data_IF_106251856806
#
_entry.id   IF_106251856806
#
_cell.length_a   1.000
_cell.length_b   1.000
_cell.length_c   1.000
_cell.angle_alpha   90.00
_cell.angle_beta   90.00
_cell.angle_gamma   90.00
#
_symmetry.space_group_name_H-M   'P 1'
#
loop_
_entity.id
_entity.type
_entity.pdbx_description
1 polymer ?
#
# COMPACT_ATOMS: atom_id res chain seq x y z
N UNK A 1 38.70 -3.50 49.98
CA UNK A 1 37.55 -4.57 49.52
C UNK A 1 36.36 -3.91 49.05
N UNK A 2 36.24 -4.42 48.06
CA UNK A 2 35.00 -3.34 46.66
C UNK A 2 33.48 -4.30 47.22
N UNK A 3 33.01 -3.62 47.61
CA UNK A 3 31.46 -3.69 47.93
C UNK A 3 30.70 -3.61 46.29
N UNK A 4 30.60 -4.48 46.01
CA UNK A 4 29.92 -5.29 44.71
C UNK A 4 28.43 -4.95 44.72
N UNK A 5 27.49 -4.22 44.39
CA UNK A 5 25.93 -4.41 44.75
C UNK A 5 25.50 -5.70 44.51
N UNK A 6 24.62 -6.65 45.26
CA UNK A 6 24.04 -7.88 44.90
C UNK A 6 22.68 -7.63 44.34
N UNK A 7 22.10 -7.78 43.16
CA UNK A 7 20.98 -7.69 42.34
C UNK A 7 20.36 -8.71 42.64
N UNK A 8 19.37 -8.86 42.97
CA UNK A 8 18.42 -10.47 43.20
C UNK A 8 18.09 -10.51 41.76
N UNK A 9 17.78 -11.64 41.00
CA UNK A 9 17.43 -11.97 39.97
C UNK A 9 15.90 -11.97 39.89
N UNK A 10 14.95 -11.50 39.02
CA UNK A 10 13.68 -11.12 39.24
C UNK A 10 12.71 -12.13 38.62
N UNK A 11 13.34 -13.49 38.93
CA UNK A 11 13.06 -14.82 38.65
C UNK A 11 13.80 -16.02 39.40
N UNK A 12 12.80 -16.78 40.08
CA UNK A 12 13.25 -17.67 40.78
C UNK A 12 14.07 -18.47 39.18
N UNK A 13 15.53 -19.45 40.09
CA UNK A 13 15.60 -20.84 39.20
C UNK A 13 15.12 -21.75 39.10
N UNK A 14 14.11 -21.76 39.79
CA UNK A 14 12.74 -23.09 39.78
C UNK A 14 11.13 -22.51 39.16
N UNK A 15 11.43 -21.50 38.77
CA UNK A 15 10.48 -21.12 37.60
C UNK A 15 10.25 -22.09 36.53
N UNK A 16 9.14 -23.13 36.56
CA UNK A 16 9.21 -23.62 35.60
C UNK A 16 8.17 -22.94 34.18
N UNK A 17 7.96 -22.55 33.46
CA UNK A 17 7.47 -21.82 32.44
C UNK A 17 6.75 -22.88 31.88
N UNK A 18 5.26 -23.29 32.23
CA UNK A 18 4.58 -24.42 31.08
C UNK A 18 3.87 -23.13 29.99
N UNK A 19 4.58 -23.30 28.83
CA UNK A 19 4.07 -23.05 27.93
C UNK A 19 2.14 -22.98 27.78
N UNK A 20 1.53 -22.03 27.52
CA UNK A 20 -0.01 -22.58 27.16
C UNK A 20 -0.01 -23.08 25.66
N UNK A 21 -0.46 -23.98 25.42
CA UNK A 21 -0.90 -24.18 24.30
C UNK A 21 -1.86 -23.77 23.48
N UNK A 22 -1.17 -22.69 22.42
CA UNK A 22 -2.05 -21.92 21.89
C UNK A 22 -2.63 -22.32 20.88
N UNK A 23 -2.24 -23.62 19.94
CA UNK A 23 -2.21 -24.18 19.20
C UNK A 23 -4.04 -25.13 19.05
N UNK A 24 -5.03 -25.12 17.89
CA UNK A 24 -5.77 -25.46 17.98
C UNK A 24 -5.50 -26.92 17.67
N UNK A 25 -6.05 -28.51 18.28
CA UNK A 25 -5.64 -29.60 17.73
C UNK A 25 -7.05 -29.75 16.75
N UNK A 26 -6.67 -30.76 16.00
CA UNK A 26 -7.43 -30.83 14.95
C UNK A 26 -7.52 -32.07 15.16
N UNK A 27 -8.99 -33.13 15.15
CA UNK A 27 -9.01 -34.06 15.59
C UNK A 27 -8.80 -35.24 14.56
N UNK A 28 -7.89 -36.15 14.65
CA UNK A 28 -7.58 -37.29 13.82
C UNK A 28 -8.67 -37.88 13.06
N UNK A 29 -8.67 -38.05 11.38
CA UNK A 29 -9.86 -38.14 11.17
C UNK A 29 -9.41 -40.09 11.81
N UNK A 30 -8.49 -40.67 11.74
CA UNK A 30 -8.29 -42.19 12.14
C UNK A 30 -8.55 -42.51 13.65
N UNK A 31 -9.35 -41.44 14.45
CA UNK A 31 -9.66 -42.11 15.43
C UNK A 31 -10.46 -42.65 15.92
N UNK A 32 -10.50 -44.35 15.95
CA UNK A 32 -11.72 -44.65 15.87
C UNK A 32 -12.45 -44.51 17.84
N UNK A 33 -13.61 -44.15 17.29
CA UNK A 33 -14.19 -43.68 18.77
C UNK A 33 -14.40 -44.87 20.14
N UNK A 34 -13.48 -44.45 20.97
CA UNK A 34 -13.78 -45.02 22.41
C UNK A 34 -13.38 -43.72 23.05
N UNK A 35 -14.16 -43.26 23.97
CA UNK A 35 -13.93 -42.88 25.48
C UNK A 35 -13.14 -41.03 25.19
N UNK A 36 -14.08 -40.20 26.58
CA UNK A 36 -14.80 -40.13 27.56
C UNK A 36 -15.16 -38.94 27.72
N UNK A 37 -16.70 -38.55 27.92
CA UNK A 37 -17.02 -37.64 28.42
C UNK A 37 -16.21 -36.40 28.97
N UNK A 38 -16.05 -35.26 28.24
CA UNK A 38 -15.74 -33.91 29.02
C UNK A 38 -16.86 -32.68 28.51
N UNK A 39 -17.74 -32.72 29.15
CA UNK A 39 -18.98 -31.70 28.77
C UNK A 39 -18.53 -30.72 27.46
N UNK A 40 -19.01 -30.89 26.35
CA UNK A 40 -18.90 -30.31 25.20
C UNK A 40 -19.66 -28.23 25.19
N UNK A 41 -18.84 -27.73 25.76
CA UNK A 41 -19.00 -26.47 25.85
C UNK A 41 -18.14 -26.18 24.61
N UNK A 42 -18.88 -26.10 23.66
CA UNK A 42 -18.45 -25.82 22.07
C UNK A 42 -18.57 -23.90 22.45
N UNK A 43 -17.17 -23.49 22.60
CA UNK A 43 -16.75 -22.32 22.79
C UNK A 43 -16.13 -21.94 24.89
N UNK A 44 -15.39 -22.96 24.63
CA UNK A 44 -14.22 -22.50 26.30
C UNK A 44 -13.66 -21.09 26.33
N UNK A 45 -14.65 -19.98 25.87
CA UNK A 45 -14.09 -18.63 26.39
C UNK A 45 -14.90 -18.02 27.38
N UNK A 46 -14.20 -17.84 28.14
CA UNK A 46 -15.29 -16.69 29.21
C UNK A 46 -15.58 -15.57 28.77
N UNK A 47 -16.01 -15.03 28.38
CA UNK A 47 -16.81 -14.07 27.41
C UNK A 47 -16.40 -12.29 27.76
N UNK A 48 -15.59 -12.34 28.77
CA UNK A 48 -15.18 -10.95 29.41
C UNK A 48 -13.93 -10.43 29.02
N UNK A 49 -12.73 -11.57 28.62
CA UNK A 49 -11.51 -10.30 28.41
C UNK A 49 -11.22 -10.91 27.16
N UNK A 50 -11.11 -8.88 26.50
CA UNK A 50 -10.45 -9.16 25.37
C UNK A 50 -11.35 -8.94 24.30
N UNK A 51 -12.30 -8.41 24.13
CA UNK A 51 -12.91 -7.95 22.65
C UNK A 51 -11.86 -6.65 22.21
N UNK A 52 -11.17 -6.92 20.93
CA UNK A 52 -10.18 -5.85 20.24
C UNK A 52 -10.77 -4.97 19.94
N UNK A 53 -12.04 -4.82 19.27
CA UNK A 53 -12.92 -3.82 19.12
C UNK A 53 -13.55 -2.86 19.94
N UNK A 54 -13.47 -3.41 21.54
CA UNK A 54 -13.91 -2.27 22.60
C UNK A 54 -11.94 -2.23 22.93
N UNK A 55 -11.38 -2.78 23.22
CA UNK A 55 -9.78 -2.08 23.30
C UNK A 55 -9.58 -0.65 23.09
N UNK A 56 -9.81 -0.77 21.32
CA UNK A 56 -9.73 0.57 20.67
C UNK A 56 -10.56 1.04 20.40
N UNK A 57 -11.89 1.25 20.79
CA UNK A 57 -12.91 2.02 21.21
C UNK A 57 -12.79 2.90 22.57
N UNK A 58 -12.02 2.48 23.78
CA UNK A 58 -11.97 2.69 24.90
C UNK A 58 -10.57 3.49 24.69
N UNK A 59 -9.41 2.86 23.59
CA UNK A 59 -8.31 4.00 23.11
C UNK A 59 -8.97 5.28 22.86
N UNK A 60 -9.75 5.12 21.79
CA UNK A 60 -10.27 6.33 21.53
C UNK A 60 -10.90 7.12 22.36
N UNK A 61 -11.83 6.42 23.73
CA UNK A 61 -11.95 7.76 24.04
C UNK A 61 -11.17 8.03 24.97
N UNK A 62 -10.30 7.31 25.52
CA UNK A 62 -9.04 7.82 26.36
C UNK A 62 -8.59 9.28 25.69
N UNK A 63 -8.47 8.87 24.20
CA UNK A 63 -7.85 9.81 23.70
C UNK A 63 -8.71 11.52 23.64
N UNK A 64 -9.15 11.09 23.18
CA UNK A 64 -10.78 12.61 23.20
C UNK A 64 -10.69 12.73 24.76
N UNK A 65 -10.60 12.64 25.69
CA UNK A 65 -10.66 12.18 26.94
C UNK A 65 -8.97 13.44 27.12
N UNK A 66 -7.49 13.03 26.66
CA UNK A 66 -6.58 13.77 26.89
C UNK A 66 -6.82 15.00 25.98
N UNK A 67 -7.57 14.72 24.93
CA UNK A 67 -7.08 16.15 23.84
C UNK A 67 -8.27 17.54 24.66
N UNK A 68 -9.30 16.86 25.67
CA UNK A 68 -10.39 17.59 25.91
C UNK A 68 -9.61 18.54 27.24
N UNK A 69 -8.83 17.24 28.38
CA UNK A 69 -8.18 17.79 29.11
C UNK A 69 -6.69 18.78 28.70
N UNK A 70 -6.14 18.82 27.41
CA UNK A 70 -5.21 19.81 27.16
C UNK A 70 -5.71 20.62 26.60
N UNK A 71 -6.72 20.62 25.96
CA UNK A 71 -7.25 22.15 26.00
C UNK A 71 -7.93 23.08 27.10
N UNK A 72 -8.33 22.19 27.99
CA UNK A 72 -8.99 23.06 29.00
C UNK A 72 -7.44 23.87 29.57
N UNK A 73 -6.56 22.71 29.91
CA UNK A 73 -5.05 23.01 30.44
C UNK A 73 -4.44 24.17 29.65
N UNK A 74 -4.12 23.95 28.21
CA UNK A 74 -4.40 25.37 27.34
C UNK A 74 -4.75 26.54 27.36
N UNK A 75 -6.17 26.63 27.65
CA UNK A 75 -7.08 27.52 27.97
C UNK A 75 -7.21 28.31 29.73
N UNK A 76 -7.02 27.34 30.38
CA UNK A 76 -6.10 27.59 31.72
C UNK A 76 -4.92 28.31 31.51
N UNK A 77 -3.63 28.10 30.79
CA UNK A 77 -2.66 28.75 30.65
C UNK A 77 -2.42 30.27 30.16
N UNK A 78 -3.68 30.19 28.89
CA UNK A 78 -3.70 31.15 28.40
C UNK A 78 -4.40 32.36 29.09
N UNK A 79 -5.81 32.18 29.92
CA UNK A 79 -6.03 32.67 31.31
C UNK A 79 -5.04 33.59 32.13
N UNK A 80 -4.18 32.53 32.37
CA UNK A 80 -2.80 33.36 33.42
C UNK A 80 -2.21 33.89 32.71
N UNK A 81 -1.79 33.98 31.57
CA UNK A 81 -0.95 34.54 30.84
C UNK A 81 -2.14 36.08 30.52
N UNK A 82 -3.11 35.90 30.29
CA UNK A 82 -3.90 37.17 30.25
C UNK A 82 -3.86 37.72 31.39
N UNK A 83 -3.77 37.37 32.75
CA UNK A 83 -3.77 37.47 34.00
C UNK A 83 -1.95 38.08 34.53
N UNK A 84 -0.83 38.17 33.81
CA UNK A 84 -0.04 38.64 33.99
C UNK A 84 0.16 40.16 33.50
N UNK A 85 -0.28 39.98 32.10
CA UNK A 85 -0.84 41.31 31.38
C UNK A 85 -1.98 42.42 31.79
N UNK A 86 -2.08 42.59 33.09
CA UNK A 86 -2.89 43.86 33.59
C UNK A 86 -2.54 44.13 35.05
N UNK A 87 -1.98 45.56 34.15
CA UNK A 87 -2.29 46.54 35.14
C UNK A 87 -2.16 47.97 34.99
N UNK A 88 -2.32 49.48 34.70
CA UNK A 88 -4.03 49.30 34.61
C UNK A 88 -4.81 50.07 33.32
N UNK A 89 -6.08 50.10 32.93
CA UNK A 89 -7.11 50.73 32.21
C UNK A 89 -8.75 50.05 31.98
N UNK A 90 -9.65 50.77 32.79
CA UNK A 90 -10.54 50.75 32.07
C UNK A 90 -10.83 50.45 30.50
N UNK A 91 -12.43 49.45 30.89
CA UNK A 91 -13.87 50.19 31.01
C UNK A 91 -14.46 48.92 30.74
N UNK A 92 -15.27 48.29 31.95
CA UNK A 92 -16.24 47.66 31.87
C UNK A 92 -18.05 48.54 31.66
N UNK A 93 -19.00 48.03 30.87
CA UNK A 93 -20.19 47.54 31.16
C UNK A 93 -20.40 47.00 29.66
N UNK A 94 -21.66 46.30 29.72
CA UNK A 94 -22.75 45.82 30.12
C UNK A 94 -23.50 44.34 30.82
N UNK A 95 -24.31 43.83 31.76
CA UNK A 95 -24.76 42.95 31.99
C UNK A 95 -26.11 42.66 31.43
N UNK A 96 -26.82 41.39 31.30
CA UNK A 96 -27.91 41.65 31.62
C UNK A 96 -28.39 39.81 30.94
N UNK A 97 -29.06 38.95 31.41
CA UNK A 97 -29.41 38.32 31.99
C UNK A 97 -29.81 36.83 32.52
N UNK A 98 -29.68 36.35 33.86
CA UNK A 98 -30.37 35.24 34.32
C UNK A 98 -31.81 34.95 33.80
N UNK A 99 -32.36 33.53 33.61
CA UNK A 99 -33.14 33.04 33.94
C UNK A 99 -33.13 31.42 34.05
N UNK A 100 -33.62 30.75 35.33
CA UNK A 100 -33.85 29.69 35.46
C UNK A 100 -34.94 29.03 35.53
N UNK A 101 -34.82 27.70 34.32
CA UNK A 101 -35.83 26.49 34.82
C UNK A 101 -37.26 26.63 35.04
N UNK A 102 -37.96 25.29 35.47
CA UNK A 102 -37.44 24.04 35.12
C UNK A 102 -38.71 23.01 34.21
N UNK A 103 -39.11 22.22 33.86
CA UNK A 103 -39.48 20.91 33.42
C UNK A 103 -40.42 20.40 34.72
N UNK A 104 -41.77 20.01 34.42
CA UNK A 104 -42.22 18.54 34.73
C UNK A 104 -42.49 17.27 33.63
N UNK A 105 -42.54 16.61 34.08
CA UNK A 105 -42.97 15.24 33.27
C UNK A 105 -44.18 14.95 33.70
N UNK A 106 -45.55 14.44 32.96
CA UNK A 106 -45.72 13.10 33.10
C UNK A 106 -46.78 12.68 31.92
N UNK A 107 -46.76 11.04 31.25
CA UNK A 107 -47.60 10.67 30.99
C UNK A 107 -48.84 11.02 29.79
N UNK A 108 -48.55 10.05 29.00
CA UNK A 108 -49.80 8.86 28.23
C UNK A 108 -50.56 8.89 27.06
N UNK A 109 -50.39 7.87 25.77
CA UNK A 109 -50.61 7.15 25.17
C UNK A 109 -51.93 8.25 24.64
N UNK A 110 -51.53 8.58 23.01
CA UNK A 110 -52.75 7.84 21.98
C UNK A 110 -52.20 8.65 20.82
N UNK A 111 -51.59 8.24 19.73
CA UNK A 111 -52.51 7.15 18.90
C UNK A 111 -53.16 7.96 17.83
N UNK A 112 -52.25 7.89 16.48
CA UNK A 112 -52.99 7.81 14.86
C UNK A 112 -51.74 8.65 13.82
N UNK A 113 -51.48 7.87 13.33
CA UNK A 113 -51.36 7.57 11.71
C UNK A 113 -51.46 8.72 10.91
N UNK A 114 -50.31 9.44 10.28
CA UNK A 114 -50.65 10.21 9.16
C UNK A 114 -49.36 11.00 9.13
N UNK A 115 -47.67 10.23 8.11
CA UNK A 115 -47.55 11.12 7.55
C UNK A 115 -46.20 9.99 6.90
N UNK A 116 -46.76 9.45 5.67
CA UNK A 116 -45.62 8.27 4.83
C UNK A 116 -45.92 8.87 3.70
N UNK A 117 -46.17 10.06 3.04
CA UNK A 117 -45.95 10.33 2.00
C UNK A 117 -45.36 11.76 1.76
N UNK A 118 -44.66 12.16 2.03
CA UNK A 118 -43.57 13.29 2.25
C UNK A 118 -42.34 13.30 2.13
N UNK A 119 -41.88 11.93 2.32
CA UNK A 119 -40.35 11.44 2.58
C UNK A 119 -40.49 10.82 0.74
N UNK A 120 -40.99 10.70 0.00
CA UNK A 120 -41.01 10.11 -1.38
C UNK A 120 -40.55 11.07 -2.58
N UNK A 121 -41.18 12.57 -2.26
CA UNK A 121 -40.86 13.50 -3.65
C UNK A 121 -39.21 14.45 -3.39
N UNK A 122 -38.89 14.45 -2.12
CA UNK A 122 -37.62 14.78 -2.10
C UNK A 122 -36.46 13.91 -2.63
N UNK A 123 -36.63 12.86 -3.31
CA UNK A 123 -35.58 11.61 -3.39
C UNK A 123 -36.01 11.48 -5.21
N UNK A 124 -36.58 12.35 -6.00
CA UNK A 124 -36.71 11.99 -7.45
C UNK A 124 -36.32 13.61 -7.65
N UNK A 125 -36.14 14.75 -7.31
CA UNK A 125 -35.42 16.37 -7.64
C UNK A 125 -33.98 16.01 -7.55
N UNK A 126 -33.15 15.52 -6.49
CA UNK A 126 -32.00 14.64 -6.31
C UNK A 126 -31.14 14.51 -7.34
N UNK A 127 -31.88 13.30 -8.45
CA UNK A 127 -31.61 12.47 -9.03
C UNK A 127 -31.73 13.08 -10.57
N UNK A 128 -32.63 13.92 -10.90
CA UNK A 128 -32.29 14.91 -12.26
C UNK A 128 -31.54 16.21 -12.24
N UNK A 129 -30.67 16.37 -11.25
CA UNK A 129 -29.86 17.47 -11.34
C UNK A 129 -28.35 16.70 -11.16
N UNK A 130 -28.05 15.50 -11.59
CA UNK A 130 -26.77 15.14 -11.97
C UNK A 130 -26.70 14.79 -12.94
N UNK A 131 -27.39 14.84 -13.74
CA UNK A 131 -27.38 13.85 -15.40
C UNK A 131 -27.62 15.44 -16.37
N UNK A 132 -27.48 16.52 -16.06
CA UNK A 132 -27.52 17.93 -17.25
C UNK A 132 -26.27 18.30 -17.27
N UNK A 133 -25.27 17.74 -16.17
CA UNK A 133 -23.65 18.75 -16.69
C UNK A 133 -22.98 17.49 -17.32
N UNK A 134 -23.99 16.88 -18.44
CA UNK A 134 -22.55 15.95 -19.04
C UNK A 134 -22.89 16.68 -20.61
N UNK A 135 -23.20 17.61 -21.17
CA UNK A 135 -23.32 17.65 -22.50
C UNK A 135 -23.00 19.80 -22.56
N UNK A 136 -21.89 20.55 -22.50
CA UNK A 136 -21.49 21.71 -23.39
C UNK A 136 -19.80 22.36 -23.04
N UNK A 137 -19.07 22.03 -24.14
CA UNK A 137 -18.35 22.42 -24.12
C UNK A 137 -18.10 24.35 -24.47
N UNK A 138 -18.05 24.74 -24.41
CA UNK A 138 -17.82 26.73 -25.01
C UNK A 138 -17.29 27.18 -23.61
N UNK A 139 -15.95 27.84 -24.52
CA UNK A 139 -15.36 28.94 -24.14
C UNK A 139 -16.14 30.05 -23.35
N UNK A 140 -15.68 30.41 -22.40
CA UNK A 140 -15.76 31.98 -22.12
C UNK A 140 -15.17 32.43 -20.91
N UNK A 141 -14.10 33.56 -21.03
CA UNK A 141 -13.43 34.21 -19.93
C UNK A 141 -14.07 34.85 -18.78
N UNK A 142 -13.35 35.71 -17.73
CA UNK A 142 -13.48 36.35 -17.15
C UNK A 142 -14.25 35.94 -15.35
N UNK A 143 -14.08 36.09 -14.31
CA UNK A 143 -13.71 36.53 -13.27
C UNK A 143 -12.61 35.94 -12.27
N UNK A 144 -12.20 36.52 -11.82
CA UNK A 144 -11.11 36.27 -10.59
C UNK A 144 -12.36 36.81 -9.08
N UNK A 145 -12.15 35.72 -8.38
CA UNK A 145 -12.04 36.43 -6.54
C UNK A 145 -10.63 35.70 -5.84
N UNK A 146 -10.00 36.64 -5.35
CA UNK A 146 -9.10 37.11 -4.02
C UNK A 146 -8.71 35.13 -3.69
N UNK A 147 -7.81 35.64 -3.63
CA UNK A 147 -6.85 34.70 -2.45
C UNK A 147 -7.33 34.43 -0.70
N UNK A 148 -8.11 33.44 -0.73
CA UNK A 148 -7.97 32.33 0.58
C UNK A 148 -7.32 31.35 0.57
N UNK A 149 -6.20 31.08 1.70
CA UNK A 149 -5.28 30.19 2.04
C UNK A 149 -6.08 28.48 1.54
N UNK A 150 -5.49 27.93 0.44
CA UNK A 150 -6.00 27.02 0.12
C UNK A 150 -4.68 25.86 0.83
N UNK A 151 -5.48 25.31 2.03
CA UNK A 151 -4.57 24.34 2.63
C UNK A 151 -4.15 23.37 1.38
N UNK A 152 -3.34 23.15 1.11
CA UNK A 152 -2.98 22.00 0.43
C UNK A 152 -3.89 20.47 0.74
N UNK A 153 -4.93 20.48 -0.48
CA UNK A 153 -5.48 19.61 -0.07
C UNK A 153 -4.95 17.96 -0.67
N UNK A 154 -4.66 17.47 0.31
CA UNK A 154 -4.29 15.99 0.09
C UNK A 154 -5.39 15.67 -1.32
N UNK A 155 -4.89 15.35 -2.72
CA UNK A 155 -5.55 14.82 -3.44
C UNK A 155 -5.17 13.13 -3.39
N UNK A 156 -5.52 12.45 -2.64
CA UNK A 156 -5.07 10.66 -2.49
C UNK A 156 -5.71 10.44 -4.28
N UNK A 157 -4.84 10.04 -4.82
CA UNK A 157 -4.96 9.24 -6.29
C UNK A 157 -5.28 8.09 -6.01
N UNK A 158 -6.37 7.09 -5.85
CA UNK A 158 -6.14 5.88 -5.69
C UNK A 158 -5.71 5.31 -6.96
N UNK A 159 -5.06 4.57 -7.55
CA UNK A 159 -4.32 4.02 -8.45
C UNK A 159 -4.96 3.36 -9.02
N UNK A 160 -6.18 2.64 -8.94
CA UNK A 160 -6.89 2.22 -9.65
C UNK A 160 -8.65 2.56 -9.16
N UNK A 161 -9.15 2.54 -9.68
CA UNK A 161 -10.77 3.02 -9.74
C UNK A 161 -11.77 2.18 -10.20
N UNK A 162 -12.32 1.22 -10.13
CA UNK A 162 -13.02 -0.18 -10.46
C UNK A 162 -14.14 0.00 -11.88
N UNK A 163 -13.83 1.27 -12.09
CA UNK A 163 -14.80 1.67 -13.30
C UNK A 163 -14.51 1.11 -14.52
N UNK A 164 -13.49 0.04 -15.17
CA UNK A 164 -13.39 -0.47 -16.02
C UNK A 164 -13.92 -2.31 -16.07
N UNK A 165 -13.98 -2.65 -14.68
CA UNK A 165 -14.30 -4.18 -14.79
C UNK A 165 -16.11 -3.73 -14.32
N UNK A 166 -16.41 -3.13 -13.56
CA UNK A 166 -17.44 -2.86 -12.64
C UNK A 166 -17.02 -4.06 -11.14
N UNK A 167 -15.99 -4.20 -11.04
CA UNK A 167 -15.37 -5.47 -9.62
C UNK A 167 -14.75 -4.77 -8.92
N UNK A 168 -15.71 -4.66 -7.59
CA UNK A 168 -15.31 -4.06 -6.44
C UNK A 168 -14.15 -4.87 -5.55
N UNK A 169 -13.74 -6.02 -6.11
CA UNK A 169 -12.76 -6.90 -5.46
C UNK A 169 -11.83 -6.82 -6.60
N UNK A 170 -10.69 -6.58 -5.53
CA UNK A 170 -8.91 -6.27 -6.04
C UNK A 170 -8.56 -7.53 -6.66
N UNK A 171 -8.71 -8.45 -6.20
CA UNK A 171 -8.27 -9.57 -6.45
C UNK A 171 -8.42 -10.55 -7.88
N UNK A 172 -9.69 -9.76 -7.86
CA UNK A 172 -10.72 -10.19 -8.97
C UNK A 172 -10.20 -9.69 -10.38
N UNK A 173 -9.13 -8.58 -10.09
CA UNK A 173 -8.83 -7.70 -12.19
C UNK A 173 -7.70 -8.44 -12.65
N UNK A 174 -8.02 -7.89 -13.88
CA UNK A 174 -6.65 -8.69 -14.26
C UNK A 174 -5.40 -8.10 -14.24
N UNK A 175 -4.55 -9.28 -14.14
CA UNK A 175 -3.16 -8.98 -13.94
C UNK A 175 -2.65 -8.04 -15.19
N UNK A 176 -2.00 -7.31 -14.80
CA UNK A 176 -1.66 -6.30 -16.14
C UNK A 176 -0.24 -5.89 -15.89
N UNK A 177 0.23 -5.60 -16.93
CA UNK A 177 2.16 -4.59 -16.70
C UNK A 177 1.64 -3.27 -16.18
N UNK A 178 1.98 -2.28 -15.49
CA UNK A 178 1.83 -0.48 -16.27
C UNK A 178 2.57 -0.27 -17.21
N UNK A 179 1.48 0.55 -17.90
CA UNK A 179 1.84 1.59 -18.87
C UNK A 179 2.11 2.68 -19.05
N UNK A 180 3.60 3.17 -17.98
CA UNK A 180 4.05 4.24 -18.38
C UNK A 180 4.30 5.29 -19.71
N UNK A 181 4.08 6.10 -19.84
CA UNK A 181 4.98 7.00 -21.10
C UNK A 181 6.12 5.67 -21.52
N UNK A 182 6.69 5.57 -22.99
CA UNK A 182 7.50 4.61 -22.98
C UNK A 182 8.74 6.19 -23.70
N UNK A 183 9.73 5.91 -23.12
CA UNK A 183 10.94 6.76 -23.61
C UNK A 183 11.33 6.47 -25.19
N UNK A 184 11.71 6.62 -25.81
CA UNK A 184 12.29 6.76 -27.10
C UNK A 184 14.32 6.92 -26.61
N UNK A 185 14.56 5.58 -26.63
CA UNK A 185 16.21 5.65 -26.08
C UNK A 185 17.15 5.41 -27.72
N UNK A 186 16.38 5.21 -28.49
CA UNK A 186 17.11 5.42 -30.06
C UNK A 186 17.95 4.39 -29.86
N UNK A 187 19.41 3.92 -30.36
CA UNK A 187 20.26 3.19 -30.40
C UNK A 187 20.70 2.71 -29.13
N UNK A 188 20.94 1.86 -28.71
CA UNK A 188 21.55 1.43 -27.34
C UNK A 188 22.59 0.03 -27.61
N UNK A 189 23.51 0.49 -27.30
CA UNK A 189 24.00 -0.81 -26.95
C UNK A 189 24.64 -1.67 -25.49
N UNK A 190 24.31 -2.44 -25.39
CA UNK A 190 24.53 -3.45 -24.46
C UNK A 190 25.77 -4.99 -24.49
N UNK A 191 26.42 -4.78 -23.53
CA UNK A 191 27.62 -5.95 -23.43
C UNK A 191 27.14 -6.49 -22.04
N UNK A 192 26.76 -7.88 -22.64
CA UNK A 192 25.67 -8.63 -21.39
C UNK A 192 27.00 -9.33 -20.83
N UNK A 193 26.79 -10.17 -18.96
CA UNK A 193 27.53 -11.44 -19.10
C UNK A 193 26.12 -12.68 -19.18
N UNK A 194 26.85 -13.86 -18.96
CA UNK A 194 25.67 -15.07 -19.24
C UNK A 194 24.84 -14.64 -18.01
N UNK A 195 25.17 -14.42 -16.95
CA UNK A 195 23.81 -14.40 -15.95
C UNK A 195 22.75 -13.45 -15.94
N UNK A 196 23.26 -12.68 -17.10
CA UNK A 196 22.48 -11.67 -17.26
C UNK A 196 21.66 -11.86 -18.35
N UNK A 197 21.49 -13.26 -18.93
CA UNK A 197 20.58 -14.02 -20.17
C UNK A 197 19.42 -13.54 -19.53
N UNK A 198 19.24 -14.31 -18.94
CA UNK A 198 17.40 -14.43 -18.71
C UNK A 198 16.45 -13.60 -18.31
N UNK A 199 16.69 -12.25 -17.80
CA UNK A 199 16.18 -11.31 -17.43
C UNK A 199 16.12 -10.52 -19.57
N UNK A 200 17.63 -10.67 -19.51
CA UNK A 200 17.10 -9.95 -21.21
C UNK A 200 16.53 -10.67 -22.13
N UNK A 201 16.32 -12.07 -22.26
CA UNK A 201 15.41 -12.60 -23.04
C UNK A 201 13.66 -12.48 -22.45
N UNK A 202 13.84 -12.10 -21.19
CA UNK A 202 12.25 -11.67 -20.48
C UNK A 202 11.84 -10.22 -21.03
N UNK A 203 13.15 -9.24 -21.07
CA UNK A 203 13.11 -7.88 -21.77
C UNK A 203 12.34 -7.77 -23.14
N UNK A 204 13.35 -8.92 -23.72
CA UNK A 204 12.99 -9.62 -25.45
C UNK A 204 11.46 -9.61 -26.23
N UNK A 205 11.34 -10.62 -25.03
CA UNK A 205 9.78 -10.91 -25.02
C UNK A 205 8.60 -9.94 -24.61
N UNK A 206 9.00 -9.42 -23.77
CA UNK A 206 8.14 -8.05 -23.19
C UNK A 206 8.05 -6.62 -24.33
N UNK A 207 9.27 -6.37 -25.05
CA UNK A 207 9.54 -5.35 -26.51
C UNK A 207 9.00 -6.17 -27.03
N UNK A 208 8.44 -7.12 -27.66
CA UNK A 208 7.75 -7.24 -28.71
C UNK A 208 6.00 -6.67 -28.98
N UNK A 209 5.75 -6.64 -27.76
CA UNK A 209 4.60 -6.12 -27.74
C UNK A 209 4.56 -4.61 -27.41
N UNK A 210 5.76 -4.24 -26.71
CA UNK A 210 6.33 -2.59 -26.27
C UNK A 210 7.17 -1.55 -27.70
N UNK A 211 6.77 -2.46 -29.11
CA UNK A 211 7.95 -1.62 -30.20
C UNK A 211 9.53 -1.76 -29.66
N UNK A 212 9.98 -2.50 -28.99
CA UNK A 212 11.43 -2.24 -28.76
C UNK A 212 12.42 -3.38 -29.17
N UNK A 213 12.89 -3.17 -29.83
CA UNK A 213 13.73 -4.22 -30.67
C UNK A 213 15.27 -4.39 -29.67
N UNK A 214 15.29 -6.02 -29.71
CA UNK A 214 16.58 -7.02 -29.28
C UNK A 214 16.86 -7.14 -30.45
N UNK A 215 18.21 -7.37 -30.66
CA UNK A 215 19.33 -7.69 -32.00
C UNK A 215 20.56 -7.97 -31.10
N UNK A 216 21.49 -9.30 -31.96
CA UNK A 216 22.40 -9.78 -31.74
C UNK A 216 22.37 -11.23 -30.39
N UNK A 217 22.55 -10.77 -29.34
CA UNK A 217 22.90 -12.07 -28.70
C UNK A 217 21.32 -12.57 -28.41
N UNK A 218 20.91 -11.73 -27.92
CA UNK A 218 18.91 -11.74 -28.43
C UNK A 218 18.49 -11.33 -29.03
N UNK A 219 17.54 -11.82 -29.57
CA UNK A 219 16.78 -10.94 -30.43
C UNK A 219 15.17 -11.24 -30.10
N UNK A 220 14.41 -10.35 -30.51
CA UNK A 220 12.39 -10.48 -30.98
C UNK A 220 12.43 -9.56 -32.51
N UNK A 221 11.38 -10.27 -32.89
CA UNK A 221 10.55 -9.81 -33.91
C UNK A 221 9.94 -8.53 -34.15
N UNK A 222 10.54 -7.34 -33.08
CA UNK A 222 9.66 -6.35 -33.50
C UNK A 222 10.03 -5.91 -34.61
N UNK A 223 8.51 -5.27 -35.30
CA UNK A 223 8.43 -4.78 -36.58
C UNK A 223 8.31 -3.06 -36.33
N UNK A 224 9.17 -1.96 -37.09
CA UNK A 224 9.34 -0.65 -36.39
C UNK A 224 9.29 -0.29 -34.95
N UNK A 225 10.64 -0.79 -34.38
CA UNK A 225 11.21 -0.30 -33.18
C UNK A 225 11.13 0.91 -32.83
N UNK A 226 10.87 1.61 -32.01
CA UNK A 226 11.21 3.12 -31.41
C UNK A 226 12.52 3.37 -30.85
N UNK A 227 12.62 1.93 -30.36
CA UNK A 227 14.28 1.79 -29.73
C UNK A 227 14.85 0.60 -30.07
N UNK A 228 16.09 0.59 -30.61
CA UNK A 228 17.09 -0.94 -30.61
C UNK A 228 17.58 -1.30 -29.09
N UNK A 229 18.25 -2.35 -29.04
CA UNK A 229 19.31 -2.82 -27.82
C UNK A 229 19.85 -3.99 -28.66
N UNK A 230 21.15 -3.26 -29.21
CA UNK A 230 22.27 -4.24 -29.75
C UNK A 230 23.07 -4.69 -28.62
N UNK A 231 22.65 -6.63 -28.49
CA UNK A 231 23.48 -6.68 -27.13
C UNK A 231 24.81 -7.62 -27.65
N UNK A 232 25.49 -7.86 -26.90
CA UNK A 232 26.58 -8.60 -26.81
C UNK A 232 26.80 -9.39 -25.89
N UNK A 233 27.49 -10.39 -25.63
CA UNK A 233 27.66 -11.45 -24.76
C UNK A 233 29.38 -11.45 -24.48
N UNK A 234 29.56 -11.05 -23.13
CA UNK A 234 31.22 -11.37 -22.79
C UNK A 234 31.66 -11.21 -21.45
N UNK A 235 32.73 -10.83 -20.72
CA UNK A 235 33.19 -10.86 -19.27
C UNK A 235 32.61 -9.58 -18.40
N UNK A 236 32.18 -8.33 -19.53
CA UNK A 236 32.04 -7.29 -18.17
C UNK A 236 30.47 -6.60 -18.72
N UNK A 237 29.82 -6.56 -17.47
CA UNK A 237 28.48 -5.74 -18.12
C UNK A 237 28.74 -4.37 -18.47
N UNK A 238 27.75 -3.51 -18.85
CA UNK A 238 27.71 -2.43 -19.64
C UNK A 238 26.55 -1.83 -20.42
N UNK A 239 25.45 -0.82 -20.36
CA UNK A 239 25.10 -0.42 -21.36
C UNK A 239 25.48 1.26 -21.96
N UNK A 240 25.59 1.33 -23.48
CA UNK A 240 25.45 2.79 -24.09
C UNK A 240 24.47 3.03 -24.08
N UNK A 241 24.15 4.41 -24.00
CA UNK A 241 23.14 5.26 -24.38
C UNK A 241 23.25 6.69 -24.65
N UNK A 242 22.64 7.05 -25.80
CA UNK A 242 23.36 8.56 -25.99
C UNK A 242 24.73 9.19 -25.29
N UNK A 243 25.74 8.33 -26.01
CA UNK A 243 27.15 8.34 -25.47
C UNK A 243 27.42 8.48 -23.84
N UNK A 244 26.47 8.53 -23.11
CA UNK A 244 26.96 8.10 -22.08
C UNK A 244 26.72 6.27 -21.87
N UNK A 245 28.11 5.72 -20.76
CA UNK A 245 27.77 4.52 -20.52
C UNK A 245 27.62 4.37 -18.93
N UNK A 246 27.06 3.43 -18.56
CA UNK A 246 26.07 2.42 -17.68
C UNK A 246 26.61 1.48 -17.64
N UNK A 247 27.61 1.05 -16.36
CA UNK A 247 27.95 0.14 -15.51
C UNK A 247 27.19 -0.61 -14.78
N UNK A 248 25.95 0.10 -13.87
CA UNK A 248 25.42 -0.26 -13.13
C UNK A 248 23.85 -1.37 -13.80
N UNK A 249 23.92 -2.37 -13.14
CA UNK A 249 22.66 -3.34 -13.59
C UNK A 249 21.51 -2.36 -13.15
N UNK A 250 21.23 -2.35 -11.71
CA UNK A 250 20.12 -1.03 -11.43
C UNK A 250 19.73 -0.04 -12.35
N UNK A 251 20.89 0.71 -12.78
CA UNK A 251 20.42 1.97 -13.26
C UNK A 251 20.18 1.29 -15.15
N UNK A 252 20.66 0.37 -15.88
CA UNK A 252 20.75 -0.19 -17.35
C UNK A 252 18.92 -0.97 -17.03
N UNK A 253 18.24 -1.69 -16.11
CA UNK A 253 17.02 -2.20 -15.92
C UNK A 253 16.37 -0.76 -16.02
N UNK A 254 16.37 0.32 -14.90
CA UNK A 254 15.54 1.12 -14.96
C UNK A 254 15.48 1.49 -16.07
N UNK A 255 16.47 2.43 -16.99
CA UNK A 255 16.74 2.88 -18.34
C UNK A 255 16.13 1.80 -19.50
N UNK A 256 16.10 0.56 -19.35
CA UNK A 256 15.71 -0.11 -20.14
C UNK A 256 14.22 -0.03 -20.34
N UNK A 257 13.51 -0.32 -18.72
CA UNK A 257 12.37 -0.55 -18.24
C UNK A 257 11.67 1.04 -18.58
N UNK A 258 12.42 2.49 -18.57
CA UNK A 258 11.43 3.21 -19.24
C UNK A 258 11.11 3.26 -20.34
N UNK A 259 12.12 2.50 -21.65
CA UNK A 259 11.80 2.42 -22.66
C UNK A 259 10.86 0.99 -23.06
N UNK A 260 10.61 0.51 -22.12
CA UNK A 260 9.67 -0.40 -22.38
C UNK A 260 8.10 0.07 -21.73
N UNK A 261 8.14 1.48 -21.32
CA UNK A 261 7.10 2.11 -20.33
C UNK A 261 7.06 1.09 -18.95
N UNK A 262 7.57 0.29 -18.14
CA UNK A 262 7.66 -0.78 -16.92
C UNK A 262 8.30 0.00 -15.69
N UNK A 263 8.81 1.36 -16.22
CA UNK A 263 9.38 2.13 -14.87
C UNK A 263 9.30 3.55 -15.84
N UNK A 264 8.90 4.40 -14.54
CA UNK A 264 8.95 6.17 -15.46
C UNK A 264 9.99 6.75 -14.25
N UNK A 265 10.63 7.86 -14.96
CA UNK A 265 11.38 8.47 -13.99
C UNK A 265 10.87 9.97 -13.37
N UNK A 266 9.47 9.84 -13.96
CA UNK A 266 8.37 10.75 -13.36
C UNK A 266 8.17 11.07 -11.76
N UNK A 267 8.10 12.82 -11.38
CA UNK A 267 8.05 12.56 -9.81
C UNK A 267 6.27 12.06 -9.27
N UNK A 268 5.84 12.29 -10.22
CA UNK A 268 3.94 11.53 -9.87
C UNK A 268 4.26 10.21 -9.52
N UNK A 269 5.06 9.63 -10.08
CA UNK A 269 5.39 7.86 -10.05
C UNK A 269 6.74 7.77 -9.14
N UNK A 270 6.96 8.47 -8.12
CA UNK A 270 8.20 8.56 -7.05
C UNK A 270 7.80 7.22 -6.00
N UNK A 271 6.49 6.89 -5.45
CA UNK A 271 6.61 5.54 -4.77
C UNK A 271 6.45 4.58 -5.68
N UNK A 272 6.55 4.35 -6.66
CA UNK A 272 6.45 2.82 -8.06
C UNK A 272 7.46 3.07 -7.89
N UNK A 273 8.68 3.80 -8.29
CA UNK A 273 10.17 3.92 -8.78
C UNK A 273 11.17 3.36 -7.49
N UNK A 274 10.40 3.81 -6.30
CA UNK A 274 11.34 3.58 -4.91
C UNK A 274 11.17 2.02 -4.65
N UNK A 275 9.74 1.56 -4.91
CA UNK A 275 9.44 -0.03 -4.84
C UNK A 275 10.36 -0.48 -5.84
N UNK A 276 10.09 -0.51 -6.85
CA UNK A 276 10.94 -1.28 -7.83
C UNK A 276 12.24 -0.95 -7.65
N UNK A 277 12.67 -0.17 -6.69
CA UNK A 277 14.20 0.21 -6.71
C UNK A 277 14.75 -0.84 -5.83
N UNK A 278 14.06 -0.95 -4.35
CA UNK A 278 14.20 -1.64 -3.69
C UNK A 278 14.88 -3.32 -4.03
N UNK A 279 13.47 -4.06 -5.05
CA UNK A 279 13.69 -5.11 -5.76
C UNK A 279 14.67 -5.54 -6.17
N UNK A 280 14.54 -4.42 -7.66
CA UNK A 280 16.00 -4.06 -8.26
C UNK A 280 17.35 -4.57 -7.37
N UNK A 281 17.39 -3.12 -6.62
CA UNK A 281 18.85 -3.52 -5.78
C UNK A 281 19.16 -4.83 -4.85
N UNK A 282 18.23 -5.43 -4.32
CA UNK A 282 17.94 -6.46 -3.84
C UNK A 282 18.57 -8.19 -5.14
N UNK A 283 18.06 -8.10 -6.29
CA UNK A 283 18.35 -8.77 -7.40
C UNK A 283 19.57 -8.56 -7.92
N UNK A 284 20.31 -7.41 -7.60
CA UNK A 284 21.42 -7.13 -7.94
C UNK A 284 22.54 -7.58 -7.08
N UNK A 285 22.66 -7.50 -5.60
CA UNK A 285 23.27 -8.37 -4.77
C UNK A 285 22.91 -10.00 -4.76
N UNK A 286 21.71 -10.46 -5.79
CA UNK A 286 21.81 -11.50 -5.47
C UNK A 286 22.78 -12.01 -6.94
N UNK A 287 22.83 -11.08 -8.37
CA UNK A 287 23.71 -11.59 -9.05
C UNK A 287 25.08 -11.47 -8.73
N UNK A 288 25.63 -10.54 -7.67
CA UNK A 288 26.96 -10.06 -7.10
C UNK A 288 27.14 -11.33 -6.63
N UNK A 289 26.27 -12.17 -5.65
CA UNK A 289 26.87 -13.35 -5.13
C UNK A 289 26.64 -12.74 -3.27
N UNK A 290 26.23 -11.62 -2.93
CA UNK A 290 25.90 -10.82 -1.96
C UNK A 290 25.05 -11.24 -1.23
N UNK A 291 24.09 -11.80 -1.77
CA UNK A 291 22.86 -12.18 -0.94
C UNK A 291 22.12 -13.53 -1.55
N UNK A 292 21.71 -14.43 -0.89
CA UNK A 292 21.04 -15.64 -1.22
C UNK A 292 19.71 -15.39 -2.02
N UNK A 293 19.42 -16.47 -3.10
CA UNK A 293 17.98 -16.20 -3.65
C UNK A 293 17.14 -16.56 -2.94
N UNK A 294 16.95 -17.50 -2.06
CA UNK A 294 16.19 -18.36 -1.02
C UNK A 294 15.44 -16.93 0.09
N UNK A 295 16.50 -16.39 0.17
CA UNK A 295 16.48 -15.13 1.02
C UNK A 295 15.57 -13.89 0.39
N UNK A 296 15.69 -13.46 -0.38
CA UNK A 296 14.96 -12.73 -1.50
C UNK A 296 13.45 -13.44 -1.72
N UNK A 297 13.86 -14.79 -2.01
CA UNK A 297 12.06 -15.42 -2.53
C UNK A 297 11.79 -15.44 -0.82
N UNK A 298 11.84 -15.64 -0.11
CA UNK A 298 11.31 -15.64 1.40
C UNK A 298 10.85 -14.36 1.55
N UNK A 299 11.41 -12.87 1.40
CA UNK A 299 10.89 -11.66 1.50
C UNK A 299 9.67 -11.02 0.15
N UNK A 300 10.12 -11.73 -0.92
CA UNK A 300 8.90 -11.98 -1.70
C UNK A 300 8.10 -12.01 -1.53
N UNK A 301 8.13 -13.52 -0.64
CA UNK A 301 6.87 -14.29 -0.29
C UNK A 301 5.83 -13.19 0.43
N UNK A 302 6.61 -13.10 1.54
CA UNK A 302 6.00 -12.23 2.73
C UNK A 302 5.63 -10.77 2.25
N UNK A 303 5.85 -10.29 1.10
CA UNK A 303 5.42 -8.62 0.27
C UNK A 303 4.35 -9.03 -0.25
N UNK A 304 4.05 -10.18 -1.44
CA UNK A 304 3.54 -10.67 -1.99
C UNK A 304 1.88 -11.35 -1.52
N UNK A 305 1.96 -10.81 -0.01
CA UNK A 305 1.02 -11.54 0.92
C UNK A 305 -0.27 -10.74 1.08
N UNK A 306 0.74 -9.09 0.85
CA UNK A 306 -0.10 -8.01 0.88
C UNK A 306 -0.59 -7.28 -0.73
N UNK A 307 0.71 -7.40 -1.51
CA UNK A 307 0.26 -6.44 -3.17
C UNK A 307 0.48 -7.81 -4.27
N UNK A 308 -0.02 -7.81 -5.00
CA UNK A 308 0.02 -8.40 -6.28
C UNK A 308 1.08 -8.33 -6.99
N UNK A 309 1.96 -7.28 -6.58
CA UNK A 309 2.95 -7.07 -7.81
C UNK A 309 4.70 -6.76 -6.66
N UNK A 310 5.80 -6.93 -6.88
CA UNK A 310 6.71 -6.28 -6.57
C UNK A 310 7.01 -4.72 -6.35
N UNK A 311 6.74 -3.99 -7.92
CA UNK A 311 6.70 -2.78 -8.25
C UNK A 311 5.58 -2.13 -7.39
N UNK A 312 4.21 -2.18 -7.08
CA UNK A 312 2.98 -1.83 -7.01
C UNK A 312 2.16 -2.46 -6.20
N UNK A 313 0.85 -1.62 -6.24
CA UNK A 313 0.08 -2.86 -5.35
C UNK A 313 -0.99 -3.80 -6.68
N UNK A 314 -0.97 -3.52 -7.75
CA UNK A 314 -1.61 -4.22 -8.59
C UNK A 314 -0.69 -4.66 -9.59
N UNK A 315 -0.29 -3.50 -10.56
CA UNK A 315 0.23 -3.62 -11.77
C UNK A 315 2.22 -4.26 -11.78
N UNK A 316 2.81 -5.39 -12.91
CA UNK A 316 3.68 -5.39 -12.95
C UNK A 316 4.93 -4.62 -14.01
N UNK A 317 5.95 -4.40 -12.49
CA UNK A 317 6.91 -3.46 -13.25
C UNK A 317 8.13 -3.84 -13.77
N UNK A 318 9.11 -3.39 -14.21
CA UNK A 318 10.41 -3.54 -14.09
C UNK A 318 11.07 -4.67 -13.34
N UNK A 319 10.71 -4.38 -11.97
CA UNK A 319 10.83 -5.09 -10.61
C UNK A 319 10.49 -6.63 -10.85
N UNK A 320 9.33 -6.83 -11.38
CA UNK A 320 8.75 -7.87 -11.13
C UNK A 320 9.52 -9.11 -12.15
N UNK A 321 9.86 -8.23 -13.61
CA UNK A 321 10.27 -8.78 -14.88
C UNK A 321 11.15 -9.48 -14.38
N UNK A 322 12.39 -8.55 -13.68
CA UNK A 322 13.70 -8.38 -13.49
C UNK A 322 13.74 -9.89 -12.22
N UNK A 323 13.03 -9.51 -11.44
CA UNK A 323 13.09 -10.84 -10.18
C UNK A 323 12.46 -11.97 -10.48
N UNK A 324 11.75 -12.38 -11.17
CA UNK A 324 11.15 -13.59 -11.70
C UNK A 324 11.84 -14.06 -12.34
N UNK A 325 12.98 -13.59 -13.47
CA UNK A 325 13.61 -14.19 -14.47
C UNK A 325 14.71 -14.66 -14.06
N UNK A 326 15.40 -13.58 -12.77
CA UNK A 326 16.70 -13.81 -12.12
C UNK A 326 16.56 -15.16 -10.77
N UNK A 327 15.66 -14.97 -10.06
CA UNK A 327 15.67 -15.87 -8.77
C UNK A 327 14.53 -16.92 -8.88
N UNK A 328 13.75 -16.86 -10.10
CA UNK A 328 12.93 -18.26 -10.05
C UNK A 328 13.58 -18.79 -11.84
N UNK A 329 13.56 -18.33 -12.67
CA UNK A 329 13.35 -18.66 -14.02
C UNK A 329 13.07 -20.22 -14.69
N UNK A 330 13.69 -21.01 -14.73
CA UNK A 330 12.58 -21.62 -15.83
C UNK A 330 13.50 -23.03 -14.70
N UNK A 331 13.20 -23.06 -13.52
CA UNK A 331 13.68 -24.66 -12.85
C UNK A 331 12.41 -24.54 -12.18
N UNK A 332 12.20 -26.39 -11.74
CA UNK A 332 11.18 -26.29 -10.68
C UNK A 332 11.40 -26.28 -9.30
N UNK A 333 11.80 -25.04 -9.17
CA UNK A 333 11.83 -24.75 -7.53
C UNK A 333 10.75 -24.91 -6.60
N UNK A 334 10.78 -25.44 -5.51
CA UNK A 334 8.96 -25.08 -4.64
C UNK A 334 9.10 -24.29 -4.30
N UNK A 335 8.29 -23.12 -5.12
CA UNK A 335 8.30 -22.46 -4.60
C UNK A 335 7.16 -21.61 -3.76
N UNK A 336 7.29 -20.90 -2.54
CA UNK A 336 5.82 -20.28 -1.65
C UNK A 336 4.88 -20.16 -2.20
N UNK A 337 3.62 -20.22 -2.21
CA UNK A 337 2.45 -20.26 -2.63
C UNK A 337 2.27 -18.81 -3.17
N UNK A 338 2.86 -17.51 -2.75
CA UNK A 338 2.67 -16.02 -2.98
C UNK A 338 2.93 -16.12 -4.08
N UNK A 339 4.77 -16.50 -4.39
CA UNK A 339 5.66 -16.25 -5.48
C UNK A 339 5.52 -17.04 -6.47
N UNK A 340 4.48 -18.48 -6.23
CA UNK A 340 4.31 -19.16 -7.65
C UNK A 340 2.85 -18.73 -7.74
N UNK A 341 1.85 -18.04 -7.18
CA UNK A 341 0.53 -17.64 -7.88
C UNK A 341 1.32 -16.03 -8.80
N UNK A 342 1.84 -15.40 -7.69
CA UNK A 342 3.05 -13.85 -8.84
C UNK A 342 3.46 -14.46 -9.63
N UNK A 343 4.39 -15.52 -9.64
CA UNK A 343 4.93 -15.81 -11.13
C UNK A 343 4.00 -16.15 -12.31
N UNK A 344 2.70 -17.30 -12.20
CA UNK A 344 1.88 -17.89 -12.84
C UNK A 344 1.29 -16.64 -13.50
N UNK A 345 0.78 -15.62 -12.91
CA UNK A 345 0.11 -14.66 -13.07
C UNK A 345 0.92 -13.38 -14.31
N UNK A 346 2.21 -13.57 -13.86
CA UNK A 346 3.06 -12.79 -14.84
C UNK A 346 3.33 -14.13 -16.08
N UNK A 347 3.54 -15.01 -15.78
CA UNK A 347 3.20 -15.63 -17.42
C UNK A 347 2.39 -15.68 -18.04
N UNK A 348 1.03 -15.19 -17.50
CA UNK A 348 -0.34 -15.19 -18.47
C UNK A 348 -0.44 -13.79 -19.02
N UNK A 349 0.49 -12.45 -18.81
CA UNK A 349 0.58 -11.72 -19.24
C UNK A 349 1.65 -11.32 -20.12
N UNK A 350 2.85 -11.91 -19.84
CA UNK A 350 4.12 -11.79 -20.88
C UNK A 350 3.99 -12.62 -22.33
#
# INVERSE_FOLDING_TARGET
MSSMYKIPPLVPDDFDVKPIDIMYSIPSYHASASQKGSDAACNGFLEEQNDPVKAIEMKQQNLIKSIKDLGSTLEALLQEMGKCASGPSAAKKTRLDESVAPAPDTSAKSGSKKDKDAKKEARKAAKSEAKSKATSGAVSSADKPSKGESGHAWVIHEDKRSTETGQSLTACLPSAFTDFEIEKLGDVTMAATETDRPWIEAFSRVGEKRNMAFKGGVSNSCSNPSTTVNISFGERFSVIASGTTLTCRVSAWKLLGSGLGLFSFKPNHSMHATNQHRWLSKVDLVLAGKLSKDDVIREASKFLSQFDALGSQFDFGVADVITKSVLIGESPIRLPNNVELWSKRMDSVM
#
